data_IF_022602070089
#
_entry.id   IF_022602070089
#
_cell.length_a   1.000
_cell.length_b   1.000
_cell.length_c   1.000
_cell.angle_alpha   90.00
_cell.angle_beta   90.00
_cell.angle_gamma   90.00
#
_symmetry.space_group_name_H-M   'P 1'
#
loop_
_entity.id
_entity.type
_entity.pdbx_description
1 polymer ?
#
# COMPACT_ATOMS: atom_id res chain seq x y z
N UNK A 1 25.94 -19.65 -28.05
CA UNK A 1 24.89 -18.62 -26.99
C UNK A 1 23.74 -19.19 -27.20
N UNK A 2 22.75 -19.71 -26.72
CA UNK A 2 21.54 -20.55 -26.99
C UNK A 2 20.54 -19.88 -26.09
N UNK A 3 19.80 -18.62 -27.48
CA UNK A 3 18.43 -18.11 -27.12
C UNK A 3 17.39 -18.68 -26.74
N UNK A 4 16.97 -18.78 -25.64
CA UNK A 4 15.17 -19.36 -25.56
C UNK A 4 14.53 -18.47 -25.24
N UNK A 5 13.61 -18.74 -26.62
CA UNK A 5 12.16 -18.11 -27.09
C UNK A 5 11.46 -18.24 -26.07
N UNK A 6 10.43 -17.13 -25.39
CA UNK A 6 9.85 -17.31 -24.17
C UNK A 6 10.87 -16.90 -22.54
N UNK A 7 11.73 -16.43 -22.55
CA UNK A 7 11.64 -16.21 -21.04
C UNK A 7 11.02 -15.17 -20.63
N UNK A 8 11.66 -13.78 -21.48
CA UNK A 8 10.56 -12.58 -20.89
C UNK A 8 9.05 -13.03 -20.71
N UNK A 9 8.18 -13.66 -20.73
CA UNK A 9 7.21 -14.16 -20.49
C UNK A 9 7.15 -14.93 -19.10
N UNK A 10 7.99 -15.69 -18.56
CA UNK A 10 8.64 -16.47 -17.26
C UNK A 10 8.80 -15.34 -16.47
N UNK A 11 9.93 -14.45 -16.90
CA UNK A 11 10.62 -13.61 -16.00
C UNK A 11 9.37 -12.84 -15.02
N UNK A 12 8.31 -11.96 -16.12
CA UNK A 12 7.51 -11.17 -16.07
C UNK A 12 6.33 -12.23 -14.92
N UNK A 13 5.51 -13.62 -15.19
CA UNK A 13 5.22 -13.90 -14.54
C UNK A 13 6.35 -14.05 -12.97
N UNK A 14 6.81 -14.70 -13.11
CA UNK A 14 7.45 -14.49 -11.43
C UNK A 14 7.53 -13.22 -10.89
N UNK A 15 8.03 -12.48 -11.80
CA UNK A 15 7.81 -10.91 -10.72
C UNK A 15 6.57 -10.57 -10.27
N UNK A 16 5.28 -11.39 -10.74
CA UNK A 16 3.91 -11.21 -10.50
C UNK A 16 4.07 -11.68 -9.02
N UNK A 17 4.05 -13.07 -9.56
CA UNK A 17 4.00 -14.07 -8.10
C UNK A 17 5.09 -13.83 -7.20
N UNK A 18 6.10 -13.08 -7.24
CA UNK A 18 6.90 -12.57 -6.10
C UNK A 18 6.17 -11.13 -5.38
N UNK A 19 5.55 -10.40 -6.56
CA UNK A 19 4.81 -8.88 -5.81
C UNK A 19 3.93 -9.17 -5.33
N UNK A 20 2.86 -10.39 -5.68
CA UNK A 20 2.01 -10.56 -4.91
C UNK A 20 1.82 -11.00 -3.41
N UNK A 21 3.25 -11.90 -3.60
CA UNK A 21 3.31 -12.59 -2.06
C UNK A 21 3.67 -11.56 -1.07
N UNK A 22 4.55 -10.51 -1.43
CA UNK A 22 5.07 -9.53 -0.85
C UNK A 22 3.83 -8.76 -0.17
N UNK A 23 3.23 -8.31 -0.89
CA UNK A 23 2.16 -7.50 -1.21
C UNK A 23 0.88 -8.39 0.03
N UNK A 24 0.51 -9.37 -0.06
CA UNK A 24 0.12 -10.17 0.48
C UNK A 24 0.55 -10.14 2.06
N UNK A 25 1.81 -10.58 2.77
CA UNK A 25 2.63 -10.54 3.55
C UNK A 25 2.28 -9.05 4.31
N UNK A 26 2.72 -8.24 3.55
CA UNK A 26 2.66 -6.15 3.91
C UNK A 26 1.31 -6.34 4.39
N UNK A 27 0.47 -6.52 3.44
CA UNK A 27 -1.44 -6.59 4.49
C UNK A 27 -1.51 -7.08 5.77
N UNK A 28 -0.79 -8.01 5.98
CA UNK A 28 -0.78 -8.76 7.50
C UNK A 28 -0.48 -7.96 8.60
N UNK A 29 1.26 -7.79 8.28
CA UNK A 29 2.54 -7.07 8.76
C UNK A 29 2.32 -5.69 8.77
N UNK A 30 2.21 -4.85 8.33
CA UNK A 30 1.64 -3.51 8.36
C UNK A 30 0.17 -3.31 9.10
N UNK A 31 -0.56 -4.16 8.69
CA UNK A 31 -2.01 -4.16 9.27
C UNK A 31 -2.11 -3.87 10.90
N UNK A 32 -1.33 -5.38 11.17
CA UNK A 32 -0.82 -5.27 12.71
C UNK A 32 -0.07 -4.51 13.35
N UNK A 33 0.92 -3.62 11.90
CA UNK A 33 1.59 -2.62 12.57
C UNK A 33 1.18 -1.32 13.38
N UNK A 34 0.07 -1.00 11.99
CA UNK A 34 -0.41 0.28 12.32
C UNK A 34 -1.72 0.04 13.89
N UNK A 35 -2.36 -1.13 13.64
CA UNK A 35 -3.28 -1.56 14.82
C UNK A 35 -2.20 -1.48 16.33
N UNK A 36 -1.29 -1.83 16.48
CA UNK A 36 -0.83 -2.13 17.74
C UNK A 36 -0.03 -0.41 17.96
N UNK A 37 0.11 0.72 17.19
CA UNK A 37 0.53 2.17 17.10
C UNK A 37 -0.75 2.80 17.00
N UNK A 38 -1.93 2.59 17.03
CA UNK A 38 -2.91 3.72 17.02
C UNK A 38 -2.77 4.14 18.38
N UNK A 39 -3.10 3.27 19.63
CA UNK A 39 -3.06 3.91 21.26
C UNK A 39 -1.79 4.66 21.34
N UNK A 40 -0.45 4.86 20.75
CA UNK A 40 0.23 6.02 20.71
C UNK A 40 0.29 6.72 19.94
N UNK A 41 0.21 7.04 19.09
CA UNK A 41 0.55 7.82 17.86
C UNK A 41 -0.24 9.40 18.37
N UNK A 42 0.61 10.18 18.25
CA UNK A 42 0.24 11.42 18.86
C UNK A 42 -0.33 12.14 17.96
N UNK A 43 -1.56 13.14 18.55
CA UNK A 43 -2.51 14.33 17.54
C UNK A 43 -1.29 14.63 16.48
N UNK A 44 0.18 14.93 16.51
CA UNK A 44 1.23 15.43 15.50
C UNK A 44 1.57 14.93 14.56
N UNK A 45 1.31 13.02 14.65
CA UNK A 45 1.60 12.45 13.70
C UNK A 45 0.19 12.06 12.90
N UNK A 46 -0.85 12.81 13.30
CA UNK A 46 -1.68 12.08 12.45
C UNK A 46 -2.18 13.61 11.30
N UNK A 47 -1.79 14.63 12.22
CA UNK A 47 -1.55 16.03 11.53
C UNK A 47 -0.76 15.63 10.20
N UNK A 48 0.42 15.55 10.64
CA UNK A 48 1.45 15.07 9.31
C UNK A 48 0.74 13.92 8.32
N UNK A 49 0.03 13.03 8.82
CA UNK A 49 -0.81 11.94 8.17
C UNK A 49 -1.49 12.53 7.05
N UNK A 50 -2.30 13.08 7.51
CA UNK A 50 -3.11 14.48 6.73
C UNK A 50 -2.55 15.16 5.59
N UNK A 51 -1.99 16.08 6.53
CA UNK A 51 -0.97 16.30 5.15
C UNK A 51 -0.82 15.64 4.06
N UNK A 52 -0.12 14.37 4.22
CA UNK A 52 0.35 13.76 3.34
C UNK A 52 -0.62 13.53 2.15
N UNK A 53 -1.48 13.31 3.02
CA UNK A 53 -3.01 12.62 2.04
C UNK A 53 -3.19 13.49 1.47
N UNK A 54 -3.72 14.91 1.98
CA UNK A 54 -3.77 16.11 1.44
C UNK A 54 -3.22 16.01 -0.36
N UNK A 55 -1.66 16.41 -0.06
CA UNK A 55 -0.67 16.34 -0.93
C UNK A 55 -0.68 15.38 -1.96
N UNK A 56 -1.18 14.02 -1.60
CA UNK A 56 -1.51 13.09 -2.50
C UNK A 56 -3.41 13.33 -3.41
N UNK A 57 -3.58 13.95 -2.53
CA UNK A 57 -5.42 14.70 -3.38
C UNK A 57 -4.48 15.49 -4.68
N UNK A 58 -4.01 16.60 -4.31
CA UNK A 58 -3.76 17.55 -4.84
C UNK A 58 -2.92 17.51 -6.03
N UNK A 59 -2.15 16.69 -6.57
CA UNK A 59 -1.57 16.22 -7.20
C UNK A 59 -2.18 14.71 -8.29
N UNK A 60 -3.82 14.48 -7.66
CA UNK A 60 -4.42 13.81 -9.11
C UNK A 60 -5.21 14.70 -9.02
N UNK A 61 -5.67 16.26 -8.96
CA UNK A 61 -6.32 16.94 -9.33
C UNK A 61 -5.48 18.20 -10.80
N UNK A 62 -6.79 18.69 -11.52
CA UNK A 62 -5.83 19.27 -12.40
C UNK A 62 -5.42 20.89 -12.21
N UNK A 63 -4.79 21.46 -12.16
CA UNK A 63 -3.93 21.48 -13.30
C UNK A 63 -2.44 20.99 -13.52
N UNK A 64 -2.32 20.25 -12.24
CA UNK A 64 -0.99 19.50 -11.90
C UNK A 64 -0.43 18.27 -12.82
N UNK A 65 -1.46 17.86 -13.39
CA UNK A 65 -1.33 16.31 -13.87
C UNK A 65 -0.77 15.31 -13.11
N UNK A 66 -0.97 13.80 -13.40
CA UNK A 66 -0.73 13.16 -12.01
C UNK A 66 0.30 12.42 -12.50
N UNK A 67 1.37 12.35 -11.57
CA UNK A 67 2.62 11.81 -11.63
C UNK A 67 2.75 10.61 -10.53
N UNK A 68 2.62 9.44 -10.77
CA UNK A 68 2.39 8.41 -10.60
C UNK A 68 3.79 7.93 -9.38
N UNK A 69 5.20 8.41 -9.94
CA UNK A 69 5.91 7.97 -8.55
C UNK A 69 5.84 8.69 -8.16
N UNK A 70 5.45 10.37 -7.61
CA UNK A 70 5.24 11.23 -6.94
C UNK A 70 3.87 10.87 -5.48
N UNK A 71 3.23 10.41 -6.51
CA UNK A 71 2.00 9.82 -5.70
C UNK A 71 2.69 8.28 -4.48
N UNK A 72 3.58 7.60 -5.24
CA UNK A 72 4.21 6.56 -4.70
C UNK A 72 5.08 6.78 -3.68
N UNK A 73 5.59 8.12 -3.93
CA UNK A 73 6.75 7.99 -2.56
C UNK A 73 6.24 8.76 -1.50
N UNK A 74 4.72 9.82 -1.56
CA UNK A 74 3.74 10.31 -0.45
C UNK A 74 3.20 8.80 0.04
N UNK A 75 2.39 8.12 -1.10
CA UNK A 75 1.76 6.71 -0.21
C UNK A 75 3.18 6.21 1.00
N UNK A 76 3.99 6.00 0.02
CA UNK A 76 4.90 5.32 1.25
C UNK A 76 5.29 6.03 3.03
N UNK A 77 5.38 7.30 2.26
CA UNK A 77 5.29 8.47 3.72
C UNK A 77 4.58 8.09 4.52
N UNK A 78 3.12 8.33 4.41
CA UNK A 78 2.05 7.83 4.72
C UNK A 78 1.97 6.75 5.75
N UNK A 79 1.89 5.98 5.24
CA UNK A 79 1.93 4.59 5.81
C UNK A 79 3.40 4.24 7.01
N UNK A 80 4.49 5.16 6.41
CA UNK A 80 5.60 5.43 7.25
C UNK A 80 5.39 6.01 8.95
N UNK A 81 4.53 7.14 8.47
CA UNK A 81 4.09 7.60 9.30
C UNK A 81 3.76 7.14 10.63
N UNK A 82 2.38 5.80 9.96
CA UNK A 82 1.74 5.17 10.75
C UNK A 82 2.20 3.85 11.35
N UNK A 83 2.88 3.53 10.59
CA UNK A 83 3.41 1.55 11.28
C UNK A 83 4.78 2.13 11.98
N UNK A 84 5.46 3.25 11.67
CA UNK A 84 6.65 3.70 12.91
C UNK A 84 6.67 3.40 13.88
N UNK A 85 5.26 4.06 14.57
CA UNK A 85 4.92 4.19 16.13
C UNK A 85 4.63 3.00 16.35
N UNK A 86 4.45 1.89 15.51
CA UNK A 86 4.01 0.53 16.77
C UNK A 86 5.41 0.24 17.69
N UNK A 87 5.02 0.07 18.94
CA UNK A 87 5.76 -0.46 19.92
C UNK A 87 6.74 -1.71 19.54
N UNK A 88 6.51 -2.35 18.61
CA UNK A 88 7.09 -3.99 18.13
C UNK A 88 8.14 -3.66 17.30
N UNK A 89 9.20 -3.47 17.49
CA UNK A 89 10.29 -3.12 16.50
C UNK A 89 10.69 -4.26 15.58
N UNK A 90 10.49 -5.65 15.75
CA UNK A 90 10.87 -6.68 14.59
C UNK A 90 9.59 -6.10 13.79
N UNK A 91 8.21 -6.06 13.55
CA UNK A 91 7.60 -5.75 12.54
C UNK A 91 7.93 -4.53 11.96
N UNK A 92 8.36 -3.81 12.40
CA UNK A 92 8.84 -2.22 11.47
C UNK A 92 9.98 -3.04 10.59
N UNK A 93 10.70 -4.05 11.22
CA UNK A 93 12.03 -4.26 10.45
C UNK A 93 11.38 -5.04 9.12
N UNK A 94 10.71 -6.08 9.57
CA UNK A 94 9.94 -6.60 8.80
C UNK A 94 9.62 -5.78 7.30
N UNK A 95 8.65 -4.94 7.64
CA UNK A 95 7.52 -4.19 7.07
C UNK A 95 9.01 -3.43 6.14
N UNK A 96 9.77 -2.96 6.62
CA UNK A 96 10.94 -2.00 5.81
C UNK A 96 12.34 -3.33 4.89
N UNK A 97 12.02 -4.43 5.32
CA UNK A 97 12.70 -5.72 4.44
C UNK A 97 11.82 -5.72 3.09
N UNK A 98 10.26 -6.15 3.48
CA UNK A 98 9.76 -6.35 2.32
C UNK A 98 9.55 -5.10 1.24
N UNK A 99 9.38 -3.78 2.12
CA UNK A 99 9.48 -2.94 0.57
C UNK A 99 10.74 -2.64 0.19
N UNK A 100 12.30 -3.10 0.91
CA UNK A 100 13.09 -3.27 0.39
C UNK A 100 13.24 -4.36 -0.89
N UNK A 101 12.96 -5.16 -0.57
CA UNK A 101 13.23 -6.64 -1.60
C UNK A 101 11.89 -5.96 -2.45
N UNK A 102 10.99 -5.28 -2.59
CA UNK A 102 9.99 -4.99 -3.74
C UNK A 102 10.66 -4.21 -4.28
N UNK A 103 11.96 -3.27 -4.36
CA UNK A 103 12.28 -2.40 -4.96
C UNK A 103 11.36 -1.70 -6.14
N UNK A 104 11.67 -1.73 -7.35
CA UNK A 104 11.46 0.10 -8.04
C UNK A 104 9.66 -0.64 -8.54
N UNK A 105 9.61 -2.28 -8.04
CA UNK A 105 8.39 -2.92 -8.79
C UNK A 105 7.50 -2.06 -7.83
N UNK A 106 7.36 -1.48 -7.03
CA UNK A 106 6.61 -0.30 -6.05
C UNK A 106 5.84 1.01 -6.89
N UNK A 107 6.95 1.17 -7.77
CA UNK A 107 6.44 2.55 -8.58
C UNK A 107 5.23 1.97 -9.65
N UNK A 108 4.72 0.91 -9.84
CA UNK A 108 4.32 0.29 -11.23
C UNK A 108 2.93 0.67 -11.00
N UNK A 109 2.51 0.40 -9.90
CA UNK A 109 0.92 -0.02 -9.87
C UNK A 109 0.01 1.78 -10.12
N UNK A 110 -0.20 2.16 -9.63
CA UNK A 110 -0.63 3.74 -9.87
C UNK A 110 -0.03 4.16 -11.22
N UNK A 111 0.68 3.88 -11.95
CA UNK A 111 0.90 4.71 -13.25
C UNK A 111 0.03 3.33 -13.93
N UNK A 112 -0.12 2.32 -13.74
CA UNK A 112 -1.26 1.38 -14.91
C UNK A 112 -2.48 1.60 -14.06
N UNK A 113 -2.84 2.14 -12.49
CA UNK A 113 -4.24 2.39 -12.80
C UNK A 113 -4.22 3.69 -11.48
N UNK A 114 -5.05 4.36 -12.53
CA UNK A 114 -4.50 5.83 -11.97
C UNK A 114 -5.98 6.09 -11.18
N UNK A 115 -6.97 5.42 -11.18
CA UNK A 115 -8.53 5.43 -10.17
C UNK A 115 -8.36 4.71 -9.21
N UNK A 116 -7.45 3.47 -9.13
CA UNK A 116 -6.55 3.19 -7.73
C UNK A 116 -6.30 4.59 -6.40
N UNK A 117 -5.59 5.37 -7.10
CA UNK A 117 -4.49 6.09 -6.27
C UNK A 117 -6.22 7.16 -5.79
N UNK A 118 -7.04 7.60 -5.87
CA UNK A 118 -8.16 8.73 -5.89
C UNK A 118 -8.84 7.66 -4.67
N UNK A 119 -9.10 6.09 -4.74
CA UNK A 119 -9.50 5.49 -3.50
C UNK A 119 -8.76 5.31 -2.54
N UNK A 120 -7.15 5.19 -2.69
CA UNK A 120 -6.06 5.19 -1.82
C UNK A 120 -6.68 6.37 -0.97
N UNK A 121 -6.52 7.57 -1.44
CA UNK A 121 -6.29 8.63 -1.05
C UNK A 121 -7.93 8.67 0.03
N UNK A 122 -9.35 8.06 -0.38
CA UNK A 122 -10.55 8.35 0.48
C UNK A 122 -10.26 7.07 1.53
N UNK A 123 -9.12 5.89 1.46
CA UNK A 123 -9.52 4.97 2.36
C UNK A 123 -8.31 5.70 3.67
N UNK A 124 -7.13 6.37 3.04
CA UNK A 124 -6.53 6.87 4.02
C UNK A 124 -7.63 7.62 5.03
N UNK A 125 -8.25 8.74 4.40
CA UNK A 125 -9.00 9.75 5.53
C UNK A 125 -9.93 8.65 6.67
N UNK A 126 -10.68 7.79 5.86
CA UNK A 126 -11.43 6.62 6.72
C UNK A 126 -10.26 5.98 7.85
N UNK A 127 -9.29 5.82 7.88
CA UNK A 127 -7.76 4.88 8.08
C UNK A 127 -7.83 6.24 9.61
N UNK A 128 -7.76 7.42 9.28
CA UNK A 128 -7.17 8.85 10.24
C UNK A 128 -8.26 8.81 11.17
N UNK A 129 -9.44 8.74 10.73
CA UNK A 129 -10.74 8.90 11.22
C UNK A 129 -10.66 7.83 12.22
N UNK A 130 -10.64 6.69 11.92
CA UNK A 130 -10.68 5.34 12.63
C UNK A 130 -10.08 5.76 13.92
N UNK A 131 -8.37 5.94 13.80
CA UNK A 131 -7.33 6.18 14.93
C UNK A 131 -7.80 7.63 15.76
N UNK A 132 -8.11 8.52 15.13
CA UNK A 132 -8.09 9.73 16.02
C UNK A 132 -9.54 9.66 16.52
N UNK A 133 -10.41 8.51 15.96
CA UNK A 133 -11.80 8.66 17.37
C UNK A 133 -11.45 7.67 18.26
N UNK A 134 -9.94 6.60 18.22
CA UNK A 134 -9.85 5.53 19.41
C UNK A 134 -10.75 4.60 18.74
N UNK A 135 -11.14 3.99 17.55
CA UNK A 135 -11.65 3.13 17.19
C UNK A 135 -10.89 1.77 17.61
N UNK A 136 -11.74 0.37 17.95
CA UNK A 136 -11.23 -0.62 17.96
C UNK A 136 -9.86 -1.20 17.55
N UNK A 137 -9.11 -1.76 17.60
CA UNK A 137 -7.61 -2.40 17.24
C UNK A 137 -7.95 -3.24 15.68
N UNK A 138 -9.18 -4.00 15.91
CA UNK A 138 -9.81 -4.80 14.80
C UNK A 138 -10.29 -4.04 13.80
N UNK A 139 -10.90 -3.01 13.81
CA UNK A 139 -11.50 -1.90 12.70
C UNK A 139 -10.35 -1.46 12.15
N UNK A 140 -9.57 -1.09 12.88
CA UNK A 140 -8.09 -0.59 12.19
C UNK A 140 -7.44 -1.26 11.49
N UNK A 141 -6.78 -2.64 12.14
CA UNK A 141 -6.59 -3.65 11.19
C UNK A 141 -7.24 -4.12 10.05
N UNK A 142 -8.63 -4.48 10.49
CA UNK A 142 -9.61 -4.64 8.85
C UNK A 142 -9.12 -3.64 7.91
N UNK A 143 -9.62 -2.29 8.55
CA UNK A 143 -9.32 -1.06 7.13
C UNK A 143 -8.37 -1.01 6.48
N UNK A 144 -6.91 -0.98 7.31
CA UNK A 144 -5.44 -1.14 6.88
C UNK A 144 -5.59 -2.63 5.67
N UNK A 145 -5.46 -3.71 6.10
CA UNK A 145 -5.49 -5.18 5.61
C UNK A 145 -6.34 -4.63 4.22
N UNK A 146 -7.65 -4.21 4.15
CA UNK A 146 -8.46 -3.68 2.86
C UNK A 146 -8.00 -3.11 2.10
N UNK A 147 -7.50 -1.89 2.25
CA UNK A 147 -6.91 -0.96 1.34
C UNK A 147 -5.12 -1.44 1.07
N UNK A 148 -4.71 -2.55 1.53
CA UNK A 148 -3.34 -3.30 1.07
C UNK A 148 -3.41 -3.98 -0.07
N UNK A 149 -4.42 -4.66 0.00
CA UNK A 149 -5.48 -5.94 -0.51
C UNK A 149 -6.01 -5.35 -1.93
N UNK A 150 -7.22 -3.70 -1.25
CA UNK A 150 -7.17 -3.62 -2.85
C UNK A 150 -6.23 -2.67 -3.62
N UNK A 151 -5.39 -2.38 -3.37
CA UNK A 151 -3.89 -2.07 -4.30
C UNK A 151 -3.86 -3.39 -4.99
N UNK A 152 -3.14 -4.62 -4.46
CA UNK A 152 -2.93 -6.04 -5.36
C UNK A 152 -3.43 -6.40 -5.77
N UNK A 153 -5.47 -6.28 -5.62
CA UNK A 153 -6.94 -6.38 -6.84
C UNK A 153 -7.02 -5.69 -7.72
N UNK A 154 -6.45 -4.49 -7.47
CA UNK A 154 -6.54 -3.56 -8.58
C UNK A 154 -5.31 -3.98 -9.79
N UNK A 155 -4.11 -4.16 -9.57
CA UNK A 155 -2.94 -4.29 -10.06
C UNK A 155 -3.11 -5.90 -11.11
N UNK A 156 -3.90 -6.89 -9.93
CA UNK A 156 -4.18 -8.49 -10.45
C UNK A 156 -5.04 -8.24 -12.00
N UNK A 157 -6.23 -7.47 -11.15
CA UNK A 157 -7.54 -7.55 -12.36
C UNK A 157 -6.78 -6.26 -13.81
N UNK A 158 -6.04 -5.99 -13.42
CA UNK A 158 -5.40 -5.18 -14.52
C UNK A 158 -4.40 -6.07 -15.45
N UNK A 159 -3.67 -6.51 -14.45
CA UNK A 159 -3.19 -7.35 -15.77
C UNK A 159 -3.70 -8.86 -16.35
N UNK A 160 -4.78 -9.19 -15.41
CA UNK A 160 -5.82 -10.37 -15.95
C UNK A 160 -7.32 -10.45 -16.05
N UNK A 161 -7.31 -9.49 -16.96
CA UNK A 161 -8.63 -8.99 -17.02
C UNK A 161 -9.79 -10.46 -17.49
N UNK A 162 -9.41 -11.19 -17.76
CA UNK A 162 -9.93 -12.28 -17.85
C UNK A 162 -10.33 -13.37 -16.56
N UNK A 163 -9.44 -13.11 -15.67
CA UNK A 163 -9.43 -13.79 -14.61
C UNK A 163 -10.18 -13.27 -13.00
N UNK A 164 -11.00 -14.04 -13.26
CA UNK A 164 -10.96 -13.72 -11.49
C UNK A 164 -10.78 -14.06 -10.57
N UNK A 165 -9.85 -12.45 -9.73
CA UNK A 165 -9.19 -12.17 -8.85
C UNK A 165 -9.98 -12.09 -7.81
N UNK A 166 -9.20 -13.55 -6.91
CA UNK A 166 -9.90 -14.02 -5.49
C UNK A 166 -8.50 -13.68 -4.73
N UNK A 167 -8.36 -12.51 -3.74
CA UNK A 167 -7.17 -12.53 -3.09
C UNK A 167 -8.23 -13.23 -1.31
N UNK A 168 -7.35 -14.29 -1.04
CA UNK A 168 -7.59 -14.68 0.39
C UNK A 168 -8.30 -13.77 1.46
N UNK A 169 -9.31 -13.85 1.91
CA UNK A 169 -10.10 -13.62 3.10
C UNK A 169 -8.79 -13.83 4.22
N UNK A 170 -8.47 -12.39 4.48
CA UNK A 170 -7.49 -12.25 5.83
C UNK A 170 -7.82 -11.94 6.99
#
# INVERSE_FOLDING_TARGET
VTFERNVGAHVAMLDEDRYSASMQALSLIEAAAVALAAPTLKPDDLRRAREVNDHMREILDPPLGFDPHAFTVLNQKFHAILYRACPNRRLIELIEAEWARLGNMRDSIFAFVPDRARESVREHDALLDLIERRAPAHEIEHAMRRHRAGTLQALLSHTHPDQPVRLPDL
#
